data_IF_004489569454
#
_entry.id   IF_004489569454
#
_cell.length_a   1.000
_cell.length_b   1.000
_cell.length_c   1.000
_cell.angle_alpha   90.00
_cell.angle_beta   90.00
_cell.angle_gamma   90.00
#
_symmetry.space_group_name_H-M   'P 1'
#
loop_
_entity.id
_entity.type
_entity.pdbx_description
1 polymer ?
#
# COMPACT_ATOMS: atom_id res chain seq x y z
N UNK A 1 17.12 -24.95 78.31
CA UNK A 1 15.89 -22.82 77.54
C UNK A 1 16.59 -22.70 76.66
N UNK A 2 18.10 -22.54 76.37
CA UNK A 2 19.40 -21.44 75.92
C UNK A 2 19.06 -21.97 74.20
N UNK A 3 18.59 -23.24 73.94
CA UNK A 3 19.14 -23.33 72.38
C UNK A 3 18.24 -23.22 71.37
N UNK A 4 17.19 -22.93 71.58
CA UNK A 4 16.01 -22.97 70.71
C UNK A 4 16.01 -21.56 70.08
N UNK A 5 16.10 -20.31 71.15
CA UNK A 5 16.26 -19.29 70.34
C UNK A 5 17.11 -18.72 69.04
N UNK A 6 17.91 -19.38 69.12
CA UNK A 6 19.31 -19.36 68.19
C UNK A 6 18.53 -20.30 66.72
N UNK A 7 18.20 -21.18 66.55
CA UNK A 7 17.49 -21.83 65.73
C UNK A 7 16.45 -20.87 65.04
N UNK A 8 15.13 -20.57 65.59
CA UNK A 8 14.71 -19.60 65.31
C UNK A 8 14.76 -18.08 64.23
N UNK A 9 15.86 -17.61 65.48
CA UNK A 9 16.02 -16.42 64.63
C UNK A 9 17.14 -16.60 63.41
N UNK A 10 18.02 -17.62 63.34
CA UNK A 10 18.62 -18.18 62.27
C UNK A 10 17.52 -18.38 60.93
N UNK A 11 16.40 -19.41 60.77
CA UNK A 11 15.23 -19.48 59.82
C UNK A 11 14.80 -18.02 59.52
N UNK A 12 14.32 -17.05 60.24
CA UNK A 12 14.26 -16.22 60.39
C UNK A 12 14.48 -15.10 59.01
N UNK A 13 16.01 -14.90 59.85
CA UNK A 13 16.86 -14.06 59.08
C UNK A 13 17.22 -14.77 57.41
N UNK A 14 16.80 -16.34 57.01
CA UNK A 14 17.22 -17.29 56.04
C UNK A 14 16.06 -16.54 54.97
N UNK A 15 14.71 -17.02 55.63
CA UNK A 15 13.15 -16.65 54.82
C UNK A 15 13.56 -15.25 54.83
N UNK A 16 14.47 -13.83 55.54
CA UNK A 16 14.11 -12.56 54.63
C UNK A 16 15.27 -12.41 53.61
N UNK A 17 16.25 -13.43 53.92
CA UNK A 17 17.19 -12.82 52.44
C UNK A 17 16.93 -13.92 51.27
N UNK A 18 15.93 -14.85 51.67
CA UNK A 18 15.49 -15.88 50.25
C UNK A 18 14.44 -15.18 50.03
N UNK A 19 13.92 -14.09 50.49
CA UNK A 19 12.15 -13.45 50.03
C UNK A 19 13.04 -11.88 48.84
N UNK A 20 13.96 -11.41 49.83
CA UNK A 20 14.85 -9.97 49.47
C UNK A 20 15.67 -11.03 48.07
N UNK A 21 15.63 -12.24 47.80
CA UNK A 21 16.72 -12.47 46.92
C UNK A 21 15.59 -12.64 45.77
N UNK A 22 14.50 -13.38 46.02
CA UNK A 22 13.15 -13.42 44.94
C UNK A 22 12.51 -12.18 44.54
N UNK A 23 12.76 -11.08 45.30
CA UNK A 23 12.69 -9.74 45.05
C UNK A 23 13.23 -8.91 43.59
N UNK A 24 14.62 -9.38 44.08
CA UNK A 24 15.70 -8.93 42.99
C UNK A 24 15.86 -9.56 41.49
N UNK A 25 15.23 -10.60 41.76
CA UNK A 25 14.82 -11.22 39.92
C UNK A 25 13.41 -10.58 39.37
N UNK A 26 12.62 -9.81 40.02
CA UNK A 26 11.51 -8.89 39.34
C UNK A 26 12.27 -8.08 38.45
N UNK A 27 13.20 -7.76 37.54
CA UNK A 27 13.41 -7.08 36.53
C UNK A 27 12.40 -6.86 35.56
N UNK A 28 11.46 -6.02 35.57
CA UNK A 28 10.59 -5.10 34.76
C UNK A 28 10.95 -5.56 33.43
N UNK A 29 10.56 -6.50 32.91
CA UNK A 29 11.25 -6.72 31.64
C UNK A 29 10.58 -5.74 31.24
N UNK A 30 12.24 -4.78 30.70
CA UNK A 30 12.11 -3.48 30.18
C UNK A 30 11.63 -3.61 28.68
N UNK A 31 10.56 -3.64 28.35
CA UNK A 31 9.46 -3.17 27.31
C UNK A 31 10.94 -3.13 26.17
N UNK A 32 11.40 -3.77 25.55
CA UNK A 32 13.25 -3.80 24.55
C UNK A 32 12.81 -2.56 24.06
N UNK A 33 13.21 -1.54 23.76
CA UNK A 33 12.56 -0.06 23.15
C UNK A 33 13.02 -0.05 21.51
N UNK A 34 12.14 -0.94 21.15
CA UNK A 34 12.06 -0.75 19.61
C UNK A 34 12.02 0.36 18.51
N UNK A 35 12.68 0.71 17.61
CA UNK A 35 13.56 -0.09 17.47
C UNK A 35 15.14 0.48 18.14
N UNK A 36 15.74 -0.74 18.32
CA UNK A 36 17.19 -0.76 18.78
C UNK A 36 18.61 -0.82 17.74
N UNK A 37 18.05 -1.36 16.51
CA UNK A 37 18.81 -1.49 15.06
C UNK A 37 18.11 -1.08 14.33
N UNK A 38 18.50 -0.78 12.62
CA UNK A 38 17.62 -0.94 11.69
C UNK A 38 16.95 -1.53 11.23
N UNK A 39 15.57 -0.67 10.31
CA UNK A 39 14.66 -1.27 10.12
C UNK A 39 14.66 -1.30 8.60
N UNK A 40 14.39 -2.60 8.19
CA UNK A 40 14.00 -3.04 6.55
C UNK A 40 12.78 -2.76 6.64
N UNK A 41 12.51 -1.95 5.59
CA UNK A 41 11.47 -1.82 4.80
C UNK A 41 11.04 -1.94 3.01
N UNK A 42 10.15 -3.27 2.59
CA UNK A 42 10.01 -3.68 1.92
C UNK A 42 9.15 -2.83 0.78
N UNK A 43 9.51 -2.29 -0.20
CA UNK A 43 8.56 -1.67 -1.20
C UNK A 43 8.47 -2.55 -2.37
N UNK A 44 7.70 -3.06 -2.28
CA UNK A 44 7.84 -4.13 -3.97
C UNK A 44 6.88 -3.66 -5.08
N UNK A 45 7.97 -2.54 -5.27
CA UNK A 45 7.71 -1.52 -6.27
C UNK A 45 9.51 -1.00 -6.82
N UNK A 46 9.86 -0.23 -7.96
CA UNK A 46 10.61 0.31 -8.44
C UNK A 46 10.81 0.75 -7.98
N UNK A 47 12.44 1.42 -7.41
CA UNK A 47 13.14 2.61 -7.12
C UNK A 47 12.89 3.82 -7.89
N UNK A 48 11.99 5.08 -7.26
CA UNK A 48 11.74 6.14 -8.09
C UNK A 48 10.29 6.27 -8.49
N UNK A 49 9.45 5.28 -8.47
CA UNK A 49 8.04 4.93 -8.77
C UNK A 49 7.41 5.55 -7.31
N UNK A 50 6.30 6.06 -7.83
CA UNK A 50 5.53 6.39 -6.77
C UNK A 50 5.12 6.24 -5.24
N UNK A 51 5.28 4.82 -5.12
CA UNK A 51 5.29 3.96 -4.26
C UNK A 51 6.50 4.04 -3.28
N UNK A 52 7.87 4.18 -3.95
CA UNK A 52 9.28 4.45 -3.61
C UNK A 52 9.53 5.60 -2.55
N UNK A 53 8.93 6.40 -3.40
CA UNK A 53 8.84 7.93 -3.11
C UNK A 53 8.02 8.38 -1.94
N UNK A 54 6.51 7.83 -1.97
CA UNK A 54 6.01 7.75 -0.87
C UNK A 54 6.37 6.96 0.56
N UNK A 55 7.00 5.86 0.24
CA UNK A 55 8.06 5.94 1.45
C UNK A 55 9.00 5.89 2.33
N UNK A 56 9.70 6.40 0.83
CA UNK A 56 10.68 7.95 1.35
C UNK A 56 10.20 8.42 2.74
N UNK A 57 9.70 9.29 2.17
CA UNK A 57 9.72 10.56 3.10
C UNK A 57 8.51 10.15 4.44
N UNK A 58 8.07 8.53 4.56
CA UNK A 58 8.15 8.02 5.55
C UNK A 58 9.27 7.85 6.35
N UNK A 59 10.15 6.81 5.86
CA UNK A 59 10.89 6.26 6.42
C UNK A 59 12.15 7.35 6.82
N UNK A 60 12.64 8.67 6.13
CA UNK A 60 13.24 9.67 6.78
C UNK A 60 12.77 10.41 8.01
N UNK A 61 11.33 10.56 8.60
CA UNK A 61 11.01 10.68 9.56
C UNK A 61 10.70 9.68 10.48
N UNK A 62 10.42 8.55 10.14
CA UNK A 62 10.67 7.90 11.54
C UNK A 62 12.00 7.61 11.62
N UNK A 63 13.40 7.52 10.95
CA UNK A 63 14.33 7.37 11.21
C UNK A 63 14.79 8.55 12.12
N UNK A 64 14.36 9.53 11.81
CA UNK A 64 14.78 10.81 12.72
C UNK A 64 14.38 10.59 13.98
N UNK A 65 12.66 10.41 14.08
CA UNK A 65 12.05 10.35 15.30
C UNK A 65 12.59 9.30 16.12
N UNK A 66 12.73 7.85 15.57
CA UNK A 66 13.26 6.80 16.73
C UNK A 66 14.45 6.62 17.17
N UNK A 67 15.65 7.36 16.24
CA UNK A 67 16.85 7.40 16.45
C UNK A 67 17.60 5.77 15.49
N UNK A 68 16.42 5.34 14.53
CA UNK A 68 17.43 4.35 14.09
C UNK A 68 16.99 4.27 12.64
N UNK A 69 17.28 3.77 11.69
CA UNK A 69 17.68 3.83 10.19
C UNK A 69 16.64 3.14 10.16
N UNK A 70 15.59 3.51 9.27
CA UNK A 70 14.24 2.95 8.24
C UNK A 70 15.32 2.54 6.78
N UNK A 71 15.37 1.67 6.28
CA UNK A 71 16.04 1.26 5.12
C UNK A 71 15.25 0.66 4.26
N UNK A 72 14.92 1.13 3.14
CA UNK A 72 14.16 0.74 2.08
C UNK A 72 14.69 -0.60 1.10
N UNK A 73 14.33 -1.28 0.57
CA UNK A 73 14.85 -2.62 -0.14
C UNK A 73 13.82 -2.79 -1.25
N UNK A 74 13.66 -2.45 -2.15
CA UNK A 74 12.38 -2.27 -3.32
C UNK A 74 13.21 -3.78 -4.13
N UNK A 75 11.92 -4.70 -3.35
CA UNK A 75 11.98 -6.07 -4.18
C UNK A 75 10.72 -6.16 -5.35
N UNK A 76 10.95 -6.00 -6.47
CA UNK A 76 9.66 -6.00 -7.53
C UNK A 76 9.23 -7.42 -8.07
N UNK A 77 8.17 -7.21 -8.48
CA UNK A 77 7.69 -8.88 -9.68
C UNK A 77 7.00 -8.92 -9.26
N UNK A 78 5.41 -9.64 -10.16
CA UNK A 78 4.39 -10.24 -9.97
C UNK A 78 3.33 -9.43 -9.54
N UNK A 79 3.53 -8.10 -9.86
CA UNK A 79 2.49 -7.12 -8.96
C UNK A 79 2.69 -6.52 -7.98
N UNK A 80 4.08 -7.14 -7.02
CA UNK A 80 4.37 -6.90 -5.62
C UNK A 80 3.98 -7.89 -4.83
N UNK A 81 3.96 -9.28 -5.55
CA UNK A 81 3.73 -10.50 -4.61
C UNK A 81 5.08 -10.77 -4.15
N UNK A 82 6.26 -10.81 -4.84
CA UNK A 82 6.97 -11.75 -4.15
C UNK A 82 7.98 -10.81 -3.26
N UNK A 83 8.14 -9.55 -3.04
CA UNK A 83 7.93 -8.53 -1.96
C UNK A 83 7.34 -8.44 -0.87
N UNK A 84 6.11 -8.72 -1.07
CA UNK A 84 5.26 -9.47 0.21
C UNK A 84 5.86 -10.63 0.71
N UNK A 85 5.69 -11.76 -0.51
CA UNK A 85 6.18 -13.15 0.30
C UNK A 85 7.37 -13.15 0.86
N UNK A 86 8.51 -12.13 0.57
CA UNK A 86 9.81 -11.97 1.32
C UNK A 86 9.38 -11.29 2.69
N UNK A 87 8.58 -10.26 3.25
CA UNK A 87 8.31 -9.53 3.89
C UNK A 87 7.59 -10.62 5.05
N UNK A 88 6.59 -11.34 4.71
CA UNK A 88 5.64 -12.63 5.17
C UNK A 88 6.54 -13.33 5.78
N UNK A 89 7.80 -13.67 5.11
CA UNK A 89 8.58 -15.05 5.92
C UNK A 89 9.51 -14.27 6.96
N UNK A 90 9.77 -12.86 7.19
CA UNK A 90 10.39 -12.21 7.86
C UNK A 90 10.57 -12.72 9.30
N UNK A 91 11.50 -12.66 10.23
CA UNK A 91 11.11 -12.57 11.56
C UNK A 91 10.18 -12.14 12.17
N UNK A 92 9.12 -12.27 13.23
CA UNK A 92 8.03 -11.16 13.48
C UNK A 92 8.44 -10.22 14.65
N UNK A 93 9.67 -9.64 14.57
CA UNK A 93 10.22 -8.48 15.42
C UNK A 93 10.28 -7.63 15.18
N UNK A 94 9.57 -7.54 14.37
CA UNK A 94 9.46 -5.57 13.61
C UNK A 94 10.62 -5.05 12.77
N UNK A 95 11.47 -5.79 12.63
CA UNK A 95 12.70 -5.14 12.19
C UNK A 95 12.47 -5.52 10.38
N UNK A 96 11.77 -6.23 9.98
CA UNK A 96 11.06 -6.14 8.43
C UNK A 96 9.49 -6.12 8.37
N UNK A 97 9.33 -4.95 7.82
CA UNK A 97 7.99 -4.58 7.26
C UNK A 97 7.99 -4.09 6.22
N UNK A 98 6.83 -4.11 5.30
CA UNK A 98 6.08 -3.38 4.33
C UNK A 98 5.81 -1.89 4.04
N UNK A 99 6.10 -1.15 3.00
CA UNK A 99 5.17 -0.22 2.73
C UNK A 99 4.60 -0.79 1.00
N UNK A 100 2.80 -0.98 1.09
CA UNK A 100 2.55 -1.75 -0.37
C UNK A 100 1.11 -0.61 -0.59
N UNK A 101 0.90 -0.65 -1.53
CA UNK A 101 -0.55 -0.51 -2.01
C UNK A 101 -1.87 -1.31 -1.85
N UNK A 102 -3.08 -0.24 -1.67
CA UNK A 102 -4.05 -1.20 -1.03
C UNK A 102 -4.73 -2.36 -2.44
N UNK A 103 -4.31 -2.48 -3.66
CA UNK A 103 -4.51 -3.48 -4.44
C UNK A 103 -3.55 -4.59 -4.14
N UNK A 104 -2.51 -4.35 -4.06
CA UNK A 104 -1.61 -5.56 -3.69
C UNK A 104 -2.42 -6.11 -2.18
N UNK A 105 -2.83 -5.48 -1.62
CA UNK A 105 -2.92 -6.64 0.08
C UNK A 105 -4.44 -7.16 -0.38
N UNK A 106 -5.47 -6.57 -0.84
CA UNK A 106 -6.99 -7.49 -1.26
C UNK A 106 -6.95 -7.91 -2.85
N UNK A 107 -6.68 -7.75 -3.40
CA UNK A 107 -6.47 -8.32 -5.03
C UNK A 107 -5.61 -9.50 -5.44
N UNK A 108 -4.41 -9.00 -5.09
CA UNK A 108 -3.50 -10.12 -5.26
C UNK A 108 -4.02 -11.56 -5.01
N UNK A 109 -4.29 -11.55 -3.57
CA UNK A 109 -4.63 -12.73 -3.45
C UNK A 109 -6.19 -13.61 -3.96
N UNK A 110 -6.60 -12.77 -4.22
CA UNK A 110 -7.69 -13.39 -5.57
C UNK A 110 -7.28 -13.96 -6.86
N UNK A 111 -6.80 -12.82 -7.18
CA UNK A 111 -5.71 -13.67 -8.59
C UNK A 111 -5.02 -14.95 -8.59
N UNK A 112 -3.77 -14.58 -8.12
CA UNK A 112 -2.67 -15.97 -7.41
C UNK A 112 -3.33 -17.08 -6.68
N UNK A 113 -4.39 -16.77 -5.97
CA UNK A 113 -4.99 -17.93 -4.87
C UNK A 113 -3.65 -18.49 -4.44
N UNK A 114 -3.81 -19.55 -4.35
CA UNK A 114 -2.80 -20.81 -4.06
C UNK A 114 -0.92 -20.66 -4.37
N UNK A 115 -1.07 -19.99 -5.79
CA UNK A 115 0.41 -19.20 -5.96
C UNK A 115 1.09 -18.39 -5.54
N UNK A 116 0.10 -17.45 -4.48
CA UNK A 116 0.36 -16.66 -3.90
C UNK A 116 2.00 -16.43 -2.98
N UNK A 117 1.98 -17.92 -2.64
CA UNK A 117 2.90 -18.07 -1.26
C UNK A 117 2.68 -17.19 0.05
N UNK A 118 1.85 -16.98 0.56
CA UNK A 118 1.42 -16.22 1.42
C UNK A 118 -0.30 -16.40 1.64
N UNK A 119 -0.84 -16.40 2.46
CA UNK A 119 -2.08 -15.87 2.54
C UNK A 119 -2.44 -14.31 3.28
N UNK A 120 -2.78 -13.72 2.66
CA UNK A 120 -2.84 -11.90 2.46
C UNK A 120 -3.49 -11.39 3.54
N UNK A 121 -4.98 -12.73 4.56
CA UNK A 121 -5.37 -12.47 5.22
C UNK A 121 -4.64 -12.90 6.86
N UNK A 122 -4.16 -13.92 6.62
CA UNK A 122 -3.62 -14.79 7.59
C UNK A 122 -2.00 -14.00 8.12
N UNK A 123 -1.33 -13.94 7.13
CA UNK A 123 0.28 -13.65 7.09
C UNK A 123 0.69 -12.16 7.59
N UNK A 124 -0.06 -11.17 7.12
CA UNK A 124 -0.06 -10.00 7.33
C UNK A 124 -0.92 -9.47 8.01
N UNK A 125 -0.20 -7.71 8.69
CA UNK A 125 -1.48 -7.23 9.46
C UNK A 125 -0.70 -6.01 8.71
N UNK A 126 -2.26 -4.27 8.23
CA UNK A 126 -1.86 -3.72 8.07
C UNK A 126 -1.68 -2.78 9.49
N UNK A 127 -0.92 -1.67 9.60
CA UNK A 127 -0.45 -0.78 10.34
C UNK A 127 -1.03 0.57 10.44
N UNK A 128 -0.60 1.39 9.15
CA UNK A 128 -0.77 2.69 9.09
C UNK A 128 -1.44 3.09 7.31
N UNK A 129 -2.57 3.01 7.08
CA UNK A 129 -2.80 3.85 5.93
C UNK A 129 -2.36 5.43 5.99
N UNK A 130 -1.29 5.93 4.83
CA UNK A 130 -0.81 7.27 5.33
C UNK A 130 -0.79 8.15 4.23
N UNK A 131 -1.18 7.69 3.24
CA UNK A 131 -2.12 8.51 1.26
C UNK A 131 -2.53 7.32 1.04
N UNK A 132 -3.45 8.75 0.07
CA UNK A 132 -4.52 7.70 -1.01
C UNK A 132 -4.61 8.86 -2.50
N UNK A 133 -4.60 8.46 -3.55
CA UNK A 133 -4.74 8.87 -5.11
C UNK A 133 -5.60 8.72 -5.61
N UNK A 134 -6.42 8.98 -5.99
CA UNK A 134 -7.18 8.11 -7.27
C UNK A 134 -5.69 8.11 -8.57
N UNK A 135 -6.23 7.06 -9.55
CA UNK A 135 -5.73 6.71 -11.13
C UNK A 135 -6.65 8.00 -11.77
N UNK A 136 -5.90 8.23 -12.94
CA UNK A 136 -6.43 9.06 -13.92
C UNK A 136 -6.38 8.08 -15.36
N UNK A 137 -7.71 8.14 -15.98
CA UNK A 137 -7.79 7.32 -17.28
C UNK A 137 -7.12 8.84 -18.19
N UNK A 138 -6.29 8.18 -18.91
CA UNK A 138 -5.56 9.42 -19.94
C UNK A 138 -5.24 8.27 -21.25
N UNK A 139 -5.98 9.19 -22.22
CA UNK A 139 -5.10 8.74 -23.54
C UNK A 139 -4.60 8.99 -24.52
N UNK A 140 -3.69 8.66 -25.37
CA UNK A 140 -3.00 9.29 -26.44
C UNK A 140 -3.85 10.38 -26.83
N UNK A 141 -3.18 11.64 -27.51
CA UNK A 141 -3.69 12.73 -27.99
C UNK A 141 -4.43 12.50 -29.20
N UNK A 142 -4.03 11.28 -29.83
CA UNK A 142 -4.70 10.45 -31.19
C UNK A 142 -6.09 10.18 -31.42
N UNK A 143 -6.37 9.61 -29.75
CA UNK A 143 -7.88 8.98 -29.61
C UNK A 143 -9.02 10.29 -30.07
N UNK A 144 -10.12 10.26 -30.64
CA UNK A 144 -10.51 11.12 -30.81
C UNK A 144 -12.00 11.32 -29.87
N UNK A 145 -11.71 11.13 -28.16
CA UNK A 145 -12.61 11.32 -27.14
C UNK A 145 -11.87 12.12 -26.30
N UNK A 146 -12.67 13.04 -25.54
CA UNK A 146 -12.61 14.43 -24.31
C UNK A 146 -13.20 13.44 -23.48
N UNK A 147 -14.00 12.70 -23.51
CA UNK A 147 -15.08 12.96 -22.18
C UNK A 147 -15.44 11.48 -22.14
N UNK A 148 -15.99 10.72 -21.07
CA UNK A 148 -16.22 9.32 -20.71
C UNK A 148 -17.08 8.63 -21.40
N UNK A 149 -18.21 9.20 -22.19
CA UNK A 149 -19.16 8.55 -23.29
C UNK A 149 -18.73 8.55 -24.36
N UNK A 150 -17.90 9.55 -25.21
CA UNK A 150 -16.81 9.59 -26.22
C UNK A 150 -15.46 8.06 -26.11
N UNK A 151 -14.82 8.60 -25.10
CA UNK A 151 -13.85 6.98 -25.05
C UNK A 151 -14.79 5.28 -24.78
N UNK A 152 -15.88 5.65 -23.98
CA UNK A 152 -16.43 4.27 -24.08
C UNK A 152 -17.41 3.83 -25.61
N UNK A 153 -17.30 5.15 -26.20
CA UNK A 153 -18.68 4.82 -27.69
C UNK A 153 -16.56 4.60 -28.34
N UNK A 154 -15.85 4.97 -28.70
CA UNK A 154 -14.48 4.77 -29.10
C UNK A 154 -13.75 3.63 -29.03
N UNK A 155 -13.93 3.17 -27.65
CA UNK A 155 -13.61 1.90 -27.09
C UNK A 155 -14.51 0.50 -27.67
N UNK A 156 -15.67 0.68 -27.65
CA UNK A 156 -16.51 -0.10 -28.30
C UNK A 156 -15.87 -0.33 -29.55
N UNK A 157 -16.00 0.96 -30.28
CA UNK A 157 -15.72 0.74 -31.84
C UNK A 157 -14.22 -0.34 -32.29
N UNK A 158 -13.52 -0.15 -31.41
CA UNK A 158 -11.84 -0.11 -32.01
C UNK A 158 -11.24 -1.30 -30.36
N UNK A 159 -12.11 -1.96 -29.94
CA UNK A 159 -11.42 -2.55 -28.24
C UNK A 159 -10.30 -3.54 -29.26
N UNK A 160 -10.24 -4.04 -30.02
CA UNK A 160 -9.28 -5.35 -30.71
C UNK A 160 -7.81 -4.76 -30.98
N UNK A 161 -8.05 -3.43 -30.98
CA UNK A 161 -6.88 -2.25 -31.77
C UNK A 161 -6.34 -1.49 -30.73
N UNK A 162 -6.86 -1.96 -29.64
CA UNK A 162 -6.27 -1.12 -28.40
C UNK A 162 -5.27 -1.78 -27.30
N UNK A 163 -4.66 -1.42 -27.08
CA UNK A 163 -4.16 -1.47 -25.55
C UNK A 163 -3.85 -0.66 -24.58
N UNK A 164 -3.55 -0.83 -23.09
CA UNK A 164 -3.54 -0.28 -22.04
C UNK A 164 -2.23 -0.81 -21.70
N UNK A 165 -1.42 0.07 -20.54
CA UNK A 165 -0.46 0.21 -19.82
C UNK A 165 -1.26 -0.08 -18.03
N UNK A 166 -0.13 -0.91 -17.38
CA UNK A 166 -0.42 -0.68 -16.22
C UNK A 166 1.03 -1.51 -15.45
N UNK A 167 1.44 -1.01 -14.29
CA UNK A 167 2.66 -1.46 -13.64
C UNK A 167 2.44 -3.12 -12.90
N UNK A 168 1.78 -4.00 -13.57
CA UNK A 168 1.20 -5.19 -13.56
C UNK A 168 -0.19 -5.67 -13.21
N UNK A 169 0.14 -6.80 -13.29
CA UNK A 169 -1.52 -7.39 -13.04
C UNK A 169 -1.71 -6.79 -11.25
N UNK A 170 -2.72 -6.67 -11.36
CA UNK A 170 -3.73 -6.74 -10.19
C UNK A 170 -3.16 -5.07 -9.13
N UNK A 171 -2.52 -4.54 -9.86
CA UNK A 171 -2.20 -3.18 -9.84
C UNK A 171 -3.55 -2.14 -9.79
N UNK A 172 -3.86 -1.17 -9.05
CA UNK A 172 -4.86 -0.01 -8.95
C UNK A 172 -5.09 0.32 -11.26
N UNK A 173 -4.05 0.36 -11.61
CA UNK A 173 -3.93 0.60 -13.10
C UNK A 173 -4.48 -0.43 -13.50
N UNK A 174 -4.16 -1.37 -13.63
CA UNK A 174 -4.88 -2.72 -14.43
C UNK A 174 -6.55 -3.13 -13.66
N UNK A 175 -6.93 -2.79 -12.73
CA UNK A 175 -8.46 -2.82 -12.23
C UNK A 175 -9.16 -2.06 -12.95
N UNK A 176 -8.73 -0.71 -12.82
CA UNK A 176 -9.24 0.28 -13.29
C UNK A 176 -9.53 0.39 -14.65
N UNK A 177 -8.63 -0.60 -15.80
CA UNK A 177 -8.79 -0.33 -16.93
C UNK A 177 -10.17 -2.16 -16.98
N UNK A 178 -9.29 -2.94 -16.74
CA UNK A 178 -10.79 -4.11 -16.04
C UNK A 178 -11.87 -3.95 -15.81
N UNK A 179 -12.15 -2.68 -14.91
CA UNK A 179 -13.51 -2.38 -14.86
C UNK A 179 -13.96 -1.75 -15.96
N UNK A 180 -13.22 -1.22 -16.46
CA UNK A 180 -14.19 -0.29 -17.47
C UNK A 180 -14.37 -1.43 -18.75
N UNK A 181 -13.31 -2.21 -19.16
CA UNK A 181 -13.89 -3.08 -19.70
C UNK A 181 -14.51 -3.87 -19.80
N UNK A 182 -15.07 -4.35 -18.26
CA UNK A 182 -16.12 -5.54 -17.71
C UNK A 182 -17.26 -4.17 -18.07
N UNK A 183 -17.58 -3.49 -17.82
CA UNK A 183 -18.62 -2.50 -18.01
C UNK A 183 -18.59 -2.27 -19.67
N UNK A 184 -18.15 -1.68 -20.47
CA UNK A 184 -18.25 -1.52 -21.41
C UNK A 184 -18.60 -2.82 -22.65
N UNK A 185 -18.07 -3.98 -21.67
CA UNK A 185 -18.57 -5.32 -22.72
C UNK A 185 -17.02 -5.40 -23.58
N UNK A 186 -15.89 -4.86 -23.87
CA UNK A 186 -14.60 -5.13 -24.56
C UNK A 186 -13.11 -5.37 -23.85
N UNK A 187 -12.68 -6.09 -24.64
CA UNK A 187 -11.32 -6.71 -23.84
C UNK A 187 -10.18 -5.72 -24.63
N UNK A 188 -9.65 -4.53 -24.25
CA UNK A 188 -8.30 -3.90 -24.82
C UNK A 188 -7.15 -5.24 -24.32
N UNK A 189 -6.45 -5.19 -25.14
CA UNK A 189 -4.91 -5.84 -24.89
C UNK A 189 -3.90 -4.90 -24.03
N UNK A 190 -3.97 -6.03 -22.93
CA UNK A 190 -3.36 -5.27 -21.30
C UNK A 190 -1.74 -5.50 -21.66
N UNK A 191 -1.06 -4.80 -21.66
CA UNK A 191 0.57 -4.34 -21.42
C UNK A 191 1.24 -4.48 -20.16
N UNK A 192 1.71 -5.41 -19.23
CA UNK A 192 2.45 -4.87 -17.65
C UNK A 192 4.07 -4.29 -18.26
N UNK A 193 3.94 -3.35 -17.22
CA UNK A 193 5.00 -3.11 -17.31
C UNK A 193 5.99 -2.85 -15.87
N UNK A 194 7.22 -3.03 -15.06
CA UNK A 194 7.56 -2.56 -14.39
C UNK A 194 7.70 -1.22 -13.64
N UNK A 195 6.96 -0.49 -13.89
CA UNK A 195 6.55 0.97 -13.68
C UNK A 195 6.11 2.32 -14.63
N UNK A 196 5.61 3.24 -13.78
CA UNK A 196 4.53 4.00 -14.76
C UNK A 196 5.62 4.76 -15.77
N UNK A 197 6.79 5.65 -15.39
CA UNK A 197 7.37 5.99 -15.98
C UNK A 197 7.69 5.26 -17.68
N UNK A 198 7.73 3.88 -17.80
CA UNK A 198 7.62 3.23 -18.91
C UNK A 198 5.94 3.26 -19.89
N UNK A 199 5.27 2.94 -18.90
CA UNK A 199 3.63 3.48 -19.30
C UNK A 199 3.79 4.87 -19.91
N UNK A 200 3.83 5.70 -19.36
CA UNK A 200 4.23 6.91 -19.96
C UNK A 200 4.65 6.91 -21.38
N UNK A 201 6.14 6.76 -20.93
CA UNK A 201 6.72 6.55 -22.58
C UNK A 201 6.34 6.00 -23.64
N UNK A 202 5.69 4.98 -23.30
CA UNK A 202 5.18 4.01 -24.48
C UNK A 202 3.57 4.73 -24.90
N UNK A 203 3.20 4.95 -24.41
CA UNK A 203 1.83 5.92 -24.60
C UNK A 203 2.08 7.34 -24.97
N UNK A 204 3.11 7.95 -24.96
CA UNK A 204 3.54 8.84 -25.75
C UNK A 204 4.28 8.54 -26.74
N UNK A 205 4.83 7.22 -27.11
CA UNK A 205 5.26 6.64 -28.21
C UNK A 205 4.47 6.04 -28.90
N UNK A 206 3.11 6.04 -28.82
CA UNK A 206 1.91 5.36 -29.08
C UNK A 206 1.85 3.60 -29.38
N UNK A 207 3.02 3.18 -28.72
CA UNK A 207 3.08 1.61 -28.60
C UNK A 207 1.92 0.88 -27.97
N UNK A 208 1.18 2.13 -26.84
CA UNK A 208 0.10 1.84 -26.64
C UNK A 208 -1.15 3.05 -26.20
N UNK A 209 -2.06 2.41 -26.47
CA UNK A 209 -2.95 3.69 -26.33
C UNK A 209 -3.85 4.68 -25.28
N UNK A 210 -4.01 4.25 -24.02
CA UNK A 210 -4.37 4.42 -22.98
C UNK A 210 -3.78 3.86 -21.71
N UNK A 211 -3.55 4.17 -20.54
CA UNK A 211 -3.48 4.29 -19.12
C UNK A 211 -4.25 4.53 -18.30
N UNK A 212 -5.07 4.00 -17.41
CA UNK A 212 -4.94 4.55 -15.66
C UNK A 212 -4.38 4.49 -14.64
N UNK A 213 -3.24 5.58 -14.93
CA UNK A 213 -2.09 5.31 -14.07
C UNK A 213 -2.64 6.80 -12.71
N UNK A 214 -1.47 6.14 -11.81
CA UNK A 214 -1.41 7.16 -10.73
C UNK A 214 -1.91 8.87 -10.99
N UNK A 215 -2.78 9.79 -10.51
CA UNK A 215 -2.60 10.84 -10.62
C UNK A 215 -1.58 11.69 -10.80
N UNK A 216 -0.75 11.94 -9.80
CA UNK A 216 0.58 12.25 -10.40
C UNK A 216 1.67 12.07 -11.35
N UNK A 217 1.57 11.02 -11.77
CA UNK A 217 2.22 10.77 -12.81
C UNK A 217 1.17 10.35 -14.49
N UNK A 218 0.27 10.68 -14.32
CA UNK A 218 -0.54 10.91 -15.42
C UNK A 218 -0.85 12.77 -15.48
N UNK A 219 -0.97 13.44 -14.49
CA UNK A 219 -1.62 14.50 -14.28
C UNK A 219 -0.19 15.76 -15.36
N UNK A 220 1.08 15.58 -15.03
CA UNK A 220 2.19 16.22 -15.32
C UNK A 220 1.77 16.00 -17.02
N UNK A 221 1.43 15.33 -17.65
CA UNK A 221 1.30 14.97 -19.34
C UNK A 221 0.19 15.36 -19.61
N UNK A 222 -0.77 15.59 -18.61
CA UNK A 222 -2.11 16.06 -19.59
C UNK A 222 -1.60 17.89 -19.65
N UNK A 223 -0.79 18.48 -18.31
CA UNK A 223 -0.80 19.84 -18.12
C UNK A 223 -0.04 20.52 -19.31
N UNK A 224 1.47 19.04 -20.04
CA UNK A 224 1.90 19.55 -20.82
C UNK A 224 1.29 19.59 -22.02
N UNK A 225 -0.01 18.92 -22.08
CA UNK A 225 -0.80 18.92 -23.53
C UNK A 225 -0.29 17.72 -24.39
N UNK A 226 0.75 16.51 -23.93
CA UNK A 226 1.38 15.74 -24.04
C UNK A 226 0.01 14.14 -24.88
N UNK A 227 -0.73 14.02 -23.34
CA UNK A 227 -2.31 13.23 -23.29
C UNK A 227 -2.91 13.83 -23.21
N UNK A 228 -4.44 13.08 -23.25
CA UNK A 228 -5.30 13.65 -22.89
C UNK A 228 -5.68 12.65 -20.99
N UNK A 229 -6.45 13.95 -20.53
CA UNK A 229 -7.10 13.47 -19.53
C UNK A 229 -8.83 12.98 -19.90
N UNK A 230 -9.45 11.85 -19.31
CA UNK A 230 -10.86 11.58 -19.69
C UNK A 230 -11.12 11.72 -18.35
N UNK A 231 -10.92 11.15 -17.24
CA UNK A 231 -11.69 11.30 -16.00
C UNK A 231 -10.37 10.40 -14.62
N UNK A 232 -10.91 10.88 -13.52
CA UNK A 232 -10.36 10.08 -11.92
C UNK A 232 -11.01 9.36 -11.75
N UNK A 233 -10.38 8.15 -11.30
CA UNK A 233 -11.07 7.13 -10.92
C UNK A 233 -12.06 7.20 -9.36
N UNK A 234 -11.46 8.08 -8.71
CA UNK A 234 -12.32 8.60 -7.75
C UNK A 234 -13.93 8.59 -7.61
N UNK A 235 -15.10 8.57 -6.62
CA UNK A 235 -15.70 9.24 -6.24
C UNK A 235 -16.41 10.43 -6.36
N UNK A 236 -15.75 11.11 -5.70
CA UNK A 236 -15.77 12.65 -6.15
C UNK A 236 -14.38 13.47 -6.72
N UNK A 237 -14.72 14.47 -7.71
CA UNK A 237 -14.05 14.53 -8.18
C UNK A 237 -12.21 15.49 -7.08
N UNK A 238 -11.31 15.43 -8.19
CA UNK A 238 -10.14 15.40 -7.06
C UNK A 238 -9.20 16.85 -6.88
N UNK A 239 -8.74 16.84 -5.75
CA UNK A 239 -8.95 18.23 -5.50
C UNK A 239 -7.88 18.83 -5.78
N UNK A 240 -6.62 18.54 -6.28
CA UNK A 240 -5.77 19.08 -7.35
C UNK A 240 -6.40 19.17 -8.47
N UNK A 241 -7.29 18.89 -9.39
CA UNK A 241 -8.04 19.44 -10.49
C UNK A 241 -9.27 19.14 -10.59
N UNK A 242 -10.29 19.82 -9.51
CA UNK A 242 -11.73 19.48 -9.99
C UNK A 242 -12.60 19.64 -11.12
N UNK A 243 -11.65 20.36 -12.25
CA UNK A 243 -12.20 20.49 -13.32
C UNK A 243 -12.45 18.88 -14.29
N UNK A 244 -11.61 17.96 -13.81
CA UNK A 244 -11.44 16.67 -14.29
C UNK A 244 -12.73 15.89 -13.96
N UNK A 245 -13.75 15.29 -14.97
CA UNK A 245 -14.80 14.42 -14.24
C UNK A 245 -14.09 13.09 -13.78
N UNK A 246 -15.45 12.44 -12.64
CA UNK A 246 -15.21 10.99 -12.23
C UNK A 246 -15.69 10.47 -13.31
N UNK A 247 -15.09 8.78 -13.16
CA UNK A 247 -15.43 7.67 -14.29
C UNK A 247 -16.82 7.52 -13.32
N UNK A 248 -17.10 7.84 -12.30
CA UNK A 248 -18.19 7.43 -11.62
C UNK A 248 -19.46 8.24 -11.73
N UNK A 249 -18.81 9.57 -12.37
CA UNK A 249 -20.00 10.08 -13.30
C UNK A 249 -20.60 9.44 -14.30
N UNK A 250 -20.18 8.79 -14.94
CA UNK A 250 -20.68 7.61 -16.13
C UNK A 250 -20.75 6.46 -15.99
N UNK A 251 -20.34 5.96 -15.22
CA UNK A 251 -20.00 4.35 -14.34
C UNK A 251 -20.16 4.46 -13.28
N UNK A 252 -21.19 4.20 -12.58
CA UNK A 252 -22.12 4.16 -11.30
C UNK A 252 -21.10 3.10 -10.26
N UNK A 253 -20.31 4.04 -9.30
CA UNK A 253 -19.73 3.19 -7.92
C UNK A 253 -18.58 2.46 -8.46
N UNK A 254 -18.28 2.62 -9.98
CA UNK A 254 -16.87 2.44 -10.37
C UNK A 254 -15.63 3.39 -9.64
N UNK A 255 -14.65 2.73 -8.17
CA UNK A 255 -14.07 3.50 -7.59
C UNK A 255 -12.43 2.59 -7.41
N UNK A 256 -11.76 2.85 -7.85
CA UNK A 256 -10.26 2.29 -7.89
C UNK A 256 -9.40 3.25 -7.48
N UNK A 257 -8.23 3.61 -6.32
CA UNK A 257 -7.92 4.52 -5.84
C UNK A 257 -6.04 3.42 -5.59
N UNK A 258 -4.89 4.83 -5.85
CA UNK A 258 -3.83 3.91 -5.38
C UNK A 258 -4.23 4.62 -3.72
N UNK A 259 -2.97 3.77 -2.63
CA UNK A 259 -3.39 4.05 -0.96
C UNK A 259 -1.68 3.56 -0.54
N UNK A 260 -1.11 4.04 0.16
CA UNK A 260 -0.01 3.84 0.67
C UNK A 260 -0.27 3.12 1.99
N UNK A 261 -0.06 1.84 2.31
CA UNK A 261 -0.29 1.16 3.58
C UNK A 261 1.03 0.47 3.82
N UNK A 262 1.41 0.81 5.07
CA UNK A 262 2.17 0.34 5.80
C UNK A 262 1.74 -1.19 6.38
N UNK A 263 2.64 -2.26 6.63
CA UNK A 263 2.37 -3.36 6.35
C UNK A 263 3.50 -4.24 7.45
N UNK A 264 3.23 -5.32 8.45
CA UNK A 264 3.64 -6.26 9.14
C UNK A 264 3.39 -7.44 8.45
N UNK A 265 4.78 -8.34 8.85
CA UNK A 265 4.23 -10.40 9.43
C UNK A 265 3.24 -10.08 10.81
N UNK A 266 2.10 -11.12 10.33
CA UNK A 266 0.92 -11.10 10.99
C UNK A 266 1.64 -10.99 12.73
N UNK A 267 2.83 -11.92 13.50
CA UNK A 267 2.84 -12.29 14.15
C UNK A 267 3.85 -11.14 14.86
N UNK A 268 4.16 -10.32 14.57
CA UNK A 268 4.95 -9.28 14.87
C UNK A 268 4.01 -8.44 16.19
N UNK A 269 4.90 -8.26 17.36
CA UNK A 269 4.14 -7.76 18.91
C UNK A 269 3.04 -6.71 19.37
N UNK A 270 1.74 -6.75 19.37
CA UNK A 270 0.81 -5.77 18.90
C UNK A 270 1.44 -3.97 19.86
N UNK A 271 2.30 -4.17 20.42
CA UNK A 271 2.92 -2.81 20.83
C UNK A 271 3.99 -2.61 19.87
N UNK A 272 4.86 -3.11 19.32
CA UNK A 272 5.77 -2.56 18.40
C UNK A 272 4.95 -1.93 17.12
N UNK A 273 3.49 -2.81 16.81
CA UNK A 273 2.49 -2.15 15.84
C UNK A 273 1.97 -1.08 16.12
N UNK A 274 1.69 -0.67 17.49
CA UNK A 274 1.18 0.08 17.82
C UNK A 274 1.64 1.10 17.58
N UNK A 275 3.16 1.18 18.23
CA UNK A 275 4.25 2.47 18.19
C UNK A 275 4.43 2.75 16.84
N UNK A 276 5.03 1.47 16.00
CA UNK A 276 4.62 2.22 14.57
C UNK A 276 3.33 3.44 13.97
N UNK A 277 2.44 2.37 14.07
CA UNK A 277 1.01 3.13 14.09
C UNK A 277 1.33 4.52 13.70
N UNK A 278 1.09 5.05 15.56
CA UNK A 278 1.39 5.90 16.52
C UNK A 278 2.00 6.69 15.69
N UNK A 279 3.43 6.93 15.19
CA UNK A 279 4.58 7.50 14.97
C UNK A 279 4.22 7.86 13.07
N UNK A 280 3.74 6.78 12.46
CA UNK A 280 3.11 6.40 10.80
C UNK A 280 1.89 8.09 10.61
N UNK A 281 0.62 7.72 11.34
CA UNK A 281 -0.42 9.01 12.16
C UNK A 281 0.51 10.30 12.29
N UNK A 282 1.35 10.58 13.16
CA UNK A 282 1.96 11.95 13.59
C UNK A 282 2.74 12.16 12.22
N UNK A 283 3.51 11.51 11.70
CA UNK A 283 4.14 12.11 10.49
C UNK A 283 3.02 12.21 9.44
N UNK A 284 2.25 11.73 9.16
CA UNK A 284 1.50 12.17 8.12
C UNK A 284 0.55 13.23 8.68
N UNK A 285 0.49 13.66 9.82
CA UNK A 285 -0.12 14.85 9.88
C UNK A 285 0.88 16.41 10.29
N UNK A 286 2.14 15.65 9.42
CA UNK A 286 3.24 16.71 10.22
C UNK A 286 3.25 18.00 8.91
N UNK A 287 3.29 19.25 8.68
CA UNK A 287 3.23 20.33 7.85
C UNK A 287 4.07 19.80 6.59
N UNK A 288 5.34 19.13 6.99
CA UNK A 288 6.05 18.98 6.01
C UNK A 288 6.79 17.72 5.11
N UNK A 289 5.56 16.68 5.76
CA UNK A 289 5.19 15.42 5.09
C UNK A 289 3.42 16.08 4.17
N UNK A 290 2.88 16.96 4.70
CA UNK A 290 2.10 17.27 4.09
C UNK A 290 2.19 18.01 2.64
N UNK A 291 3.40 18.79 2.95
CA UNK A 291 3.57 19.75 1.80
C UNK A 291 4.66 18.54 0.87
N UNK A 292 5.25 17.41 1.30
CA UNK A 292 5.89 16.33 0.39
C UNK A 292 4.80 15.70 -0.62
N UNK A 293 3.71 15.34 0.45
CA UNK A 293 2.59 14.42 -0.28
C UNK A 293 2.17 15.33 -1.44
N UNK A 294 1.89 16.29 -1.28
CA UNK A 294 1.30 17.45 -2.06
C UNK A 294 2.11 17.35 -3.37
N UNK A 295 3.56 17.14 -3.64
CA UNK A 295 3.92 17.01 -4.60
C UNK A 295 3.87 15.62 -5.44
N UNK A 296 3.51 15.01 -4.53
CA UNK A 296 3.27 13.65 -4.75
C UNK A 296 1.47 13.62 -5.79
N UNK A 297 0.45 14.45 -5.88
CA UNK A 297 -0.26 14.84 -5.66
C UNK A 297 -0.79 13.54 -4.65
N UNK A 298 -1.11 13.20 -3.70
CA UNK A 298 -1.18 12.48 -2.43
C UNK A 298 -2.03 13.18 -1.05
N UNK A 299 -3.30 13.00 -0.96
CA UNK A 299 -3.99 13.42 -0.57
C UNK A 299 -3.30 12.72 1.43
N UNK A 300 -2.97 12.97 2.33
CA UNK A 300 -2.71 12.40 2.91
C UNK A 300 -3.86 11.59 3.92
N UNK A 301 -3.38 10.71 4.68
CA UNK A 301 -4.52 9.85 5.01
C UNK A 301 -3.63 8.98 6.34
N UNK A 302 -4.80 8.86 7.99
CA UNK A 302 -4.19 8.68 9.33
C UNK A 302 -5.45 7.98 10.02
N UNK A 303 -5.14 6.44 8.76
CA UNK A 303 -6.10 5.52 9.53
C UNK A 303 -5.27 4.39 9.83
N UNK A 304 -5.52 4.07 11.07
CA UNK A 304 -5.23 2.57 11.38
C UNK A 304 -5.47 1.83 12.28
N UNK A 305 -5.16 0.87 12.93
CA UNK A 305 -5.83 0.16 14.16
C UNK A 305 -7.23 -0.37 13.30
N UNK A 306 -8.23 -0.93 14.51
CA UNK A 306 -9.19 -1.67 14.35
C UNK A 306 -10.31 -1.08 12.67
N UNK A 307 -10.18 0.26 12.71
CA UNK A 307 -10.46 0.92 11.62
C UNK A 307 -10.18 0.95 10.13
N UNK A 308 -8.76 0.69 10.43
CA UNK A 308 -8.03 0.52 8.83
C UNK A 308 -8.47 -1.40 8.96
N UNK A 309 -8.44 -2.21 9.48
CA UNK A 309 -8.43 -3.86 9.72
C UNK A 309 -9.92 -3.61 8.68
N UNK A 310 -11.02 -3.02 9.16
CA UNK A 310 -12.38 -3.01 8.85
C UNK A 310 -12.45 -2.90 7.44
N UNK A 311 -12.00 -1.65 6.96
CA UNK A 311 -11.57 -0.96 5.63
C UNK A 311 -10.87 -2.13 4.50
N UNK A 312 -9.89 -2.97 4.62
CA UNK A 312 -9.11 -3.84 4.13
C UNK A 312 -9.77 -4.67 3.86
N UNK A 313 -10.35 -5.43 5.61
CA UNK A 313 -11.17 -6.55 5.19
C UNK A 313 -12.52 -6.48 4.42
N UNK A 314 -13.05 -5.57 4.36
CA UNK A 314 -14.50 -5.12 3.58
C UNK A 314 -13.76 -4.38 2.28
N UNK A 315 -12.33 -4.36 1.62
CA UNK A 315 -12.20 -4.29 0.14
C UNK A 315 -11.53 -5.72 -0.11
N UNK A 316 -10.96 -6.31 0.62
CA UNK A 316 -10.90 -7.56 0.12
C UNK A 316 -12.45 -8.57 -0.20
N UNK A 317 -13.43 -8.27 0.56
CA UNK A 317 -14.57 -8.80 0.12
C UNK A 317 -15.57 -8.07 -1.17
N UNK A 318 -14.95 -7.12 -1.07
CA UNK A 318 -15.79 -6.39 -2.38
C UNK A 318 -15.15 -6.67 -3.69
N UNK A 319 -13.65 -6.58 -3.67
CA UNK A 319 -13.08 -7.23 -4.61
C UNK A 319 -12.82 -8.86 -5.46
N UNK A 320 -13.13 -10.01 -4.61
CA UNK A 320 -13.50 -10.40 -4.60
C UNK A 320 -14.43 -10.99 -6.09
N UNK A 321 -15.20 -10.64 -5.88
CA UNK A 321 -16.65 -10.74 -6.99
C UNK A 321 -16.21 -10.35 -8.20
N UNK A 322 -15.73 -9.45 -7.98
CA UNK A 322 -14.95 -8.11 -9.39
C UNK A 322 -13.78 -8.86 -10.16
N UNK A 323 -12.50 -9.62 -9.45
CA UNK A 323 -11.77 -9.84 -10.01
C UNK A 323 -11.97 -11.64 -10.53
N UNK A 324 -13.08 -11.92 -9.96
CA UNK A 324 -13.67 -13.34 -10.76
C UNK A 324 -14.12 -12.83 -11.82
N UNK A 325 -15.33 -11.92 -11.81
CA UNK A 325 -16.02 -11.61 -13.34
C UNK A 325 -14.88 -10.84 -14.06
N UNK A 326 -14.10 -10.70 -13.64
CA UNK A 326 -12.73 -9.91 -14.88
C UNK A 326 -11.66 -10.99 -15.46
N UNK A 327 -12.22 -12.34 -15.34
CA UNK A 327 -11.45 -13.52 -15.60
C UNK A 327 -10.19 -13.33 -15.72
N UNK A 328 -9.34 -12.53 -14.64
CA UNK A 328 -8.19 -11.83 -14.91
C UNK A 328 -7.58 -13.55 -15.33
N UNK A 329 -6.35 -13.38 -16.39
CA UNK A 329 -5.52 -14.72 -16.21
C UNK A 329 -4.67 -14.69 -14.84
N UNK A 330 -4.45 -15.87 -14.52
CA UNK A 330 -3.40 -16.46 -14.03
C UNK A 330 -2.06 -16.44 -14.24
N UNK A 331 -1.09 -15.97 -13.53
CA UNK A 331 0.26 -16.09 -14.46
C UNK A 331 0.92 -16.92 -14.13
#
# INVERSE_FOLDING_TARGET
MKNNITKTTRRLFAAIFAAAALSAIANPASAQQWPTRPVTVIVPFAAGGNTDVAARIFTDRLSQRLGQQFVIENKTGAGGSLGIAAMTKAAPDGYTIGMVTAGTLFILPHIYKEKLGYDGRKDIRPVAMVGTQPNMLIVSSKIPANTVPEFIAYLKANADKLSYGSSGIGTSQHLCMELIAQHTGTNPTHVPYRASNQIIQDLLGGQIQMTCDQFSTAYPQVKAGNAKAIAVSSLQRYEFDPSIPTLAESIPGLEVTWSAVFITPSNVPEAIRNKLASELIEIAKEPATIERLKTLSVTPASLSGVELEKSVSADFDKWKPIVERAKIPQP
#
